data_IF_227617320491
#
_entry.id   IF_227617320491
#
_cell.length_a   1.000
_cell.length_b   1.000
_cell.length_c   1.000
_cell.angle_alpha   90.00
_cell.angle_beta   90.00
_cell.angle_gamma   90.00
#
_symmetry.space_group_name_H-M   'P 1'
#
loop_
_entity.id
_entity.type
_entity.pdbx_description
1 polymer ?
#
# COMPACT_ATOMS: atom_id res chain seq x y z
N UNK A 1 -14.72 11.71 16.76
CA UNK A 1 -15.26 10.74 15.55
C UNK A 1 -16.16 9.55 16.06
N UNK A 2 -15.97 8.76 17.22
CA UNK A 2 -17.34 7.92 17.29
C UNK A 2 -17.03 6.76 16.84
N UNK A 3 -15.20 6.36 16.68
CA UNK A 3 -14.45 5.07 16.23
C UNK A 3 -13.91 4.56 17.12
N UNK A 4 -14.48 4.34 18.71
CA UNK A 4 -14.11 3.97 19.51
C UNK A 4 -14.02 1.82 19.35
N UNK A 5 -15.37 1.55 19.30
CA UNK A 5 -15.88 0.19 19.08
C UNK A 5 -14.72 -0.37 17.82
N UNK A 6 -14.46 0.39 16.53
CA UNK A 6 -13.87 0.27 15.12
C UNK A 6 -12.43 -0.26 15.92
N UNK A 7 -11.76 0.69 16.99
CA UNK A 7 -10.52 0.15 17.38
C UNK A 7 -10.45 -1.35 18.55
N UNK A 8 -11.16 -0.97 19.22
CA UNK A 8 -11.23 -2.12 19.87
C UNK A 8 -11.47 -3.57 19.35
N UNK A 9 -12.93 -3.60 18.24
CA UNK A 9 -12.77 -4.85 17.77
C UNK A 9 -11.70 -5.15 16.65
N UNK A 10 -10.77 -4.22 16.49
CA UNK A 10 -9.27 -4.08 15.52
C UNK A 10 -8.08 -5.09 16.86
N UNK A 11 -8.07 -4.26 17.82
CA UNK A 11 -7.48 -4.33 18.46
C UNK A 11 -7.27 -5.32 19.41
N UNK A 12 -8.48 -6.00 19.27
CA UNK A 12 -9.13 -7.49 20.03
C UNK A 12 -8.83 -8.82 19.29
N UNK A 13 -8.75 -8.68 18.07
CA UNK A 13 -7.99 -9.75 17.31
C UNK A 13 -7.17 -9.92 16.81
N UNK A 14 -6.15 -8.35 17.44
CA UNK A 14 -4.75 -8.35 17.05
C UNK A 14 -4.08 -8.90 18.61
N UNK A 15 -4.63 -8.76 19.55
CA UNK A 15 -4.50 -9.05 20.45
C UNK A 15 -4.67 -11.16 20.93
N UNK A 16 -5.18 -11.14 19.99
CA UNK A 16 -5.82 -12.61 19.94
C UNK A 16 -4.52 -13.18 19.50
N UNK A 17 -3.93 -12.75 17.99
CA UNK A 17 -3.00 -12.95 17.25
C UNK A 17 -1.49 -13.39 17.83
N UNK A 18 -1.38 -12.29 18.69
CA UNK A 18 -0.60 -12.12 19.48
C UNK A 18 0.16 -12.86 20.33
N UNK A 19 -1.00 -12.79 21.79
CA UNK A 19 -1.13 -14.01 22.68
C UNK A 19 -1.22 -15.40 22.19
N UNK A 20 -1.19 -15.58 20.92
CA UNK A 20 -1.49 -16.87 20.82
C UNK A 20 -0.41 -17.31 19.66
N UNK A 21 1.03 -16.41 19.44
CA UNK A 21 2.30 -16.15 18.70
C UNK A 21 1.88 -16.50 17.66
N UNK A 22 0.45 -15.62 16.56
CA UNK A 22 0.69 -15.97 15.10
C UNK A 22 0.98 -14.78 14.71
N UNK A 23 2.44 -14.49 13.94
CA UNK A 23 2.82 -13.05 13.39
C UNK A 23 1.87 -12.28 13.28
N UNK A 24 1.89 -11.01 13.41
CA UNK A 24 1.28 -9.45 13.01
C UNK A 24 1.81 -8.99 12.47
N UNK A 25 2.09 -8.20 11.38
CA UNK A 25 2.64 -7.19 10.63
C UNK A 25 3.13 -5.81 11.38
N UNK A 26 4.11 -4.80 11.62
CA UNK A 26 4.21 -3.91 12.28
C UNK A 26 3.19 -2.39 11.89
N UNK A 27 2.20 -2.77 10.78
CA UNK A 27 1.62 -1.82 10.16
C UNK A 27 1.39 -1.94 8.80
N UNK A 28 0.35 -1.30 8.42
CA UNK A 28 -0.06 -1.34 6.71
C UNK A 28 -0.63 -0.36 6.58
N UNK A 29 -1.29 0.41 5.54
CA UNK A 29 -1.73 1.43 4.94
C UNK A 29 -1.48 2.67 5.83
N UNK A 30 -1.97 4.23 5.93
CA UNK A 30 -1.95 4.89 6.54
C UNK A 30 -2.34 4.76 8.13
N UNK A 31 -2.82 3.08 8.49
CA UNK A 31 -3.20 3.52 10.33
C UNK A 31 -1.47 3.25 10.89
N UNK A 32 -0.47 3.22 10.58
CA UNK A 32 0.52 3.80 11.80
C UNK A 32 1.08 4.94 11.82
N UNK A 33 0.08 5.84 10.90
CA UNK A 33 0.13 7.36 11.00
C UNK A 33 -0.54 7.94 12.97
N UNK A 34 -1.34 6.72 13.44
CA UNK A 34 -1.87 6.71 14.53
C UNK A 34 -1.69 6.81 16.02
N UNK A 35 -1.33 7.72 16.43
CA UNK A 35 -1.04 7.36 17.71
C UNK A 35 -1.45 6.36 19.08
N UNK A 36 -2.68 6.19 19.11
CA UNK A 36 -4.11 5.50 19.28
C UNK A 36 -3.85 4.21 18.80
N UNK A 37 -3.51 3.76 17.50
CA UNK A 37 -3.03 2.50 16.85
C UNK A 37 -1.61 2.13 17.69
N UNK A 38 -0.92 2.79 17.65
CA UNK A 38 0.68 2.32 18.47
C UNK A 38 0.51 1.93 19.74
N UNK A 39 -0.48 3.04 20.64
CA UNK A 39 -0.16 3.00 22.06
C UNK A 39 -1.01 1.98 22.58
N UNK A 40 -1.88 1.54 21.38
CA UNK A 40 -3.03 0.26 21.72
C UNK A 40 -2.20 -1.15 21.07
N UNK A 41 -1.18 -0.89 20.91
CA UNK A 41 -0.62 -2.10 19.95
C UNK A 41 -1.26 -2.55 18.91
N UNK A 42 -2.22 -2.11 18.24
CA UNK A 42 -2.39 -2.55 16.92
C UNK A 42 -1.50 -1.91 15.94
N UNK A 43 -0.43 -1.21 15.67
CA UNK A 43 0.89 -1.20 14.97
C UNK A 43 1.89 -0.93 15.88
N UNK A 44 3.55 -1.25 15.08
CA UNK A 44 4.39 -1.04 16.04
C UNK A 44 5.08 -0.02 15.64
N UNK A 45 4.95 1.01 14.79
CA UNK A 45 5.42 1.57 14.18
C UNK A 45 5.45 3.19 14.99
N UNK A 46 6.23 3.90 15.51
CA UNK A 46 5.77 4.87 16.37
C UNK A 46 5.95 6.16 15.00
N UNK A 47 4.63 6.89 15.37
CA UNK A 47 4.32 7.80 14.27
C UNK A 47 4.72 9.04 14.88
N UNK A 48 5.44 9.34 15.47
CA UNK A 48 6.14 10.93 16.05
C UNK A 48 7.38 10.25 15.48
N UNK A 49 8.15 9.24 16.35
CA UNK A 49 9.84 9.34 15.83
C UNK A 49 9.82 9.38 14.24
N UNK A 50 8.72 8.66 13.59
CA UNK A 50 8.49 8.85 11.76
C UNK A 50 8.11 10.00 11.66
N UNK A 51 7.53 10.68 11.91
CA UNK A 51 6.78 12.29 11.61
C UNK A 51 5.81 11.69 10.75
N UNK A 52 4.68 10.88 11.27
CA UNK A 52 3.46 10.13 10.32
C UNK A 52 2.65 11.24 10.88
N UNK A 53 1.54 11.31 9.79
CA UNK A 53 0.74 12.47 9.66
C UNK A 53 -0.70 11.55 10.24
N UNK A 54 -1.81 11.88 10.94
CA UNK A 54 -2.77 11.23 11.78
C UNK A 54 -3.84 11.32 10.60
N UNK A 55 -4.11 13.06 10.13
CA UNK A 55 -4.68 13.20 9.25
C UNK A 55 -4.53 12.22 8.03
N UNK A 56 -3.84 11.95 7.93
CA UNK A 56 -3.46 11.00 6.61
C UNK A 56 -4.24 10.09 6.51
N UNK A 57 -4.52 9.42 7.70
CA UNK A 57 -5.15 8.17 8.05
C UNK A 57 -6.43 8.55 8.45
N UNK A 58 -7.10 9.18 9.55
CA UNK A 58 -8.29 9.63 9.73
C UNK A 58 -8.43 11.34 9.86
N UNK A 59 -9.34 11.90 8.74
CA UNK A 59 -9.31 13.10 8.68
C UNK A 59 -11.00 13.60 9.15
N UNK A 60 -10.62 14.72 10.08
CA UNK A 60 -12.14 15.11 10.82
C UNK A 60 -13.04 16.06 9.93
N UNK A 61 -12.21 16.48 8.64
CA UNK A 61 -12.91 16.73 7.77
C UNK A 61 -13.57 16.23 6.70
N UNK A 62 -13.57 14.91 7.05
CA UNK A 62 -14.21 13.97 5.81
C UNK A 62 -15.10 12.84 6.25
N UNK A 63 -16.26 12.53 6.63
CA UNK A 63 -16.44 11.73 7.10
C UNK A 63 -16.46 10.04 6.33
N UNK A 64 -15.47 9.30 6.76
CA UNK A 64 -15.43 7.78 6.49
C UNK A 64 -15.28 7.19 7.62
N UNK A 65 -15.92 6.25 7.10
CA UNK A 65 -14.86 4.58 8.10
C UNK A 65 -13.76 4.66 8.01
N UNK A 66 -12.60 4.42 9.10
CA UNK A 66 -11.37 3.85 9.17
C UNK A 66 -11.17 2.81 8.50
N UNK A 67 -9.67 2.91 7.75
CA UNK A 67 -9.97 1.81 7.28
C UNK A 67 -8.63 1.09 7.73
N UNK A 68 -8.26 0.09 8.63
CA UNK A 68 -6.83 -0.51 9.17
C UNK A 68 -6.64 -2.31 8.38
N UNK A 69 -6.00 -2.05 7.50
CA UNK A 69 -5.47 -3.27 6.87
C UNK A 69 -4.35 -3.97 7.56
N UNK A 70 -4.39 -5.06 8.10
CA UNK A 70 -3.51 -6.15 9.01
C UNK A 70 -2.90 -7.32 8.20
N UNK A 71 -1.47 -7.26 8.48
CA UNK A 71 -0.90 -8.37 7.76
C UNK A 71 -0.45 -9.43 8.81
N UNK A 72 -1.17 -10.95 8.52
CA UNK A 72 -0.84 -11.51 9.56
C UNK A 72 -0.12 -12.62 9.10
N UNK A 73 1.14 -13.14 9.51
CA UNK A 73 0.97 -14.69 9.44
C UNK A 73 0.37 -15.58 8.21
N UNK A 74 0.51 -15.84 6.62
CA UNK A 74 0.04 -16.28 6.11
C UNK A 74 -0.08 -18.01 6.23
N UNK A 75 0.24 -18.42 6.66
CA UNK A 75 -0.69 -20.29 7.09
C UNK A 75 -1.41 -20.17 8.53
N UNK A 76 -1.13 -19.11 9.27
CA UNK A 76 -1.83 -19.10 10.45
C UNK A 76 -3.45 -17.67 10.43
N UNK A 77 -3.44 -17.11 9.76
CA UNK A 77 -4.40 -16.14 9.47
C UNK A 77 -5.84 -17.03 9.61
N UNK A 78 -6.07 -18.05 9.49
CA UNK A 78 -7.22 -18.91 9.18
C UNK A 78 -7.46 -18.32 10.53
N UNK A 79 -6.62 -19.25 11.59
CA UNK A 79 -6.68 -19.17 12.87
C UNK A 79 -7.67 -17.95 13.71
N UNK A 80 -7.09 -16.53 13.31
CA UNK A 80 -7.79 -15.33 13.78
C UNK A 80 -9.07 -15.05 12.92
N UNK A 81 -9.31 -15.75 11.49
CA UNK A 81 -10.49 -15.47 11.66
C UNK A 81 -11.65 -16.26 11.74
N UNK A 82 -11.35 -17.41 12.09
CA UNK A 82 -11.79 -18.70 13.11
C UNK A 82 -12.24 -17.72 14.35
N UNK A 83 -11.19 -17.20 15.09
CA UNK A 83 -11.52 -16.55 16.35
C UNK A 83 -12.94 -15.43 16.26
N UNK A 84 -12.89 -14.57 15.09
CA UNK A 84 -13.71 -13.30 15.01
C UNK A 84 -14.94 -14.42 14.60
N UNK A 85 -14.86 -15.20 14.15
CA UNK A 85 -16.41 -15.51 13.70
C UNK A 85 -17.00 -16.30 15.10
N UNK A 86 -16.06 -16.82 16.25
CA UNK A 86 -16.53 -17.92 17.05
C UNK A 86 -17.07 -16.50 18.05
N UNK A 87 -16.29 -15.40 17.99
CA UNK A 87 -16.30 -14.19 19.22
C UNK A 87 -18.00 -13.76 18.77
N UNK A 88 -17.85 -13.22 17.35
CA UNK A 88 -18.56 -12.25 16.93
C UNK A 88 -20.00 -13.23 16.38
N UNK A 89 -19.92 -14.55 16.21
CA UNK A 89 -21.15 -15.33 15.65
C UNK A 89 -21.39 -15.64 14.42
N UNK A 90 -21.32 -16.94 14.16
CA UNK A 90 -21.36 -17.54 12.47
C UNK A 90 -22.31 -17.04 11.56
N UNK A 91 -23.47 -15.93 12.23
CA UNK A 91 -24.40 -14.98 11.54
C UNK A 91 -24.44 -13.62 11.32
N UNK A 92 -23.33 -13.34 12.39
CA UNK A 92 -22.84 -11.76 12.73
C UNK A 92 -21.31 -12.22 11.68
N UNK A 93 -21.10 -12.89 10.68
CA UNK A 93 -19.78 -12.68 10.40
C UNK A 93 -19.49 -13.35 9.44
N UNK A 94 -19.02 -13.01 7.69
CA UNK A 94 -19.53 -12.67 6.17
C UNK A 94 -18.62 -13.32 5.74
N UNK A 95 -17.42 -13.95 4.59
CA UNK A 95 -17.02 -13.34 3.58
C UNK A 95 -17.65 -12.50 3.02
N UNK A 96 -16.39 -11.70 1.63
CA UNK A 96 -16.83 -10.96 1.01
C UNK A 96 -16.74 -11.26 -0.47
N UNK A 97 -17.87 -11.34 -1.35
CA UNK A 97 -17.60 -11.73 -3.02
C UNK A 97 -17.12 -10.89 -3.73
N UNK A 98 -16.34 -11.81 -4.86
CA UNK A 98 -15.75 -10.79 -5.55
C UNK A 98 -16.37 -10.92 -6.84
N UNK A 99 -16.70 -10.10 -7.81
CA UNK A 99 -16.86 -11.09 -9.50
C UNK A 99 -15.69 -11.15 -10.19
N UNK A 100 -15.52 -11.94 -10.69
CA UNK A 100 -14.36 -11.99 -12.08
C UNK A 100 -15.19 -11.49 -13.32
N UNK A 101 -14.21 -10.68 -14.02
CA UNK A 101 -15.08 -10.02 -15.32
C UNK A 101 -14.35 -10.59 -16.07
N UNK A 102 -15.11 -11.08 -17.60
CA UNK A 102 -14.19 -11.73 -18.45
C UNK A 102 -13.55 -10.24 -19.18
N UNK A 103 -11.92 -10.42 -18.91
CA UNK A 103 -11.08 -9.46 -19.31
C UNK A 103 -10.69 -10.02 -20.93
N UNK A 104 -10.17 -8.98 -21.36
CA UNK A 104 -9.91 -8.82 -22.74
C UNK A 104 -8.86 -10.22 -23.38
N UNK A 105 -7.87 -10.95 -22.64
CA UNK A 105 -7.38 -12.04 -23.17
C UNK A 105 -8.66 -13.54 -23.24
N UNK A 106 -9.03 -12.97 -22.15
CA UNK A 106 -10.36 -14.29 -21.69
C UNK A 106 -11.44 -14.13 -22.52
N UNK A 107 -12.30 -13.19 -22.63
CA UNK A 107 -13.26 -13.44 -23.47
C UNK A 107 -13.56 -13.46 -24.96
N UNK A 108 -11.91 -13.16 -25.54
CA UNK A 108 -11.70 -14.10 -26.92
C UNK A 108 -11.82 -15.28 -27.17
N UNK A 109 -10.89 -16.04 -25.96
CA UNK A 109 -11.21 -17.59 -25.86
C UNK A 109 -12.42 -17.66 -25.75
N UNK A 110 -13.07 -17.25 -24.95
CA UNK A 110 -14.49 -17.54 -24.42
C UNK A 110 -15.38 -17.58 -25.96
N UNK A 111 -15.61 -16.23 -26.10
CA UNK A 111 -16.41 -16.18 -27.10
C UNK A 111 -15.87 -16.86 -28.50
N UNK A 112 -14.69 -17.26 -29.07
CA UNK A 112 -14.13 -18.13 -30.00
C UNK A 112 -14.54 -19.50 -29.91
N UNK A 113 -14.36 -19.82 -28.63
CA UNK A 113 -15.34 -21.07 -28.41
C UNK A 113 -16.74 -21.61 -28.45
N UNK A 114 -17.92 -20.40 -27.84
CA UNK A 114 -19.05 -20.82 -28.65
C UNK A 114 -19.47 -20.54 -29.47
N UNK A 115 -18.66 -19.58 -31.10
CA UNK A 115 -18.21 -19.29 -31.98
C UNK A 115 -18.15 -20.94 -32.87
N UNK A 116 -17.30 -21.69 -31.83
CA UNK A 116 -17.05 -22.99 -32.57
C UNK A 116 -15.61 -22.95 -33.15
N UNK A 117 -14.92 -21.61 -33.22
CA UNK A 117 -13.56 -21.26 -33.66
C UNK A 117 -12.41 -22.09 -33.07
N UNK A 118 -11.60 -22.41 -33.68
CA UNK A 118 -10.44 -23.58 -33.42
C UNK A 118 -9.97 -22.76 -32.09
N UNK A 119 -9.63 -23.15 -31.05
CA UNK A 119 -8.56 -22.95 -30.04
C UNK A 119 -7.04 -21.83 -30.06
N UNK A 120 -6.69 -22.72 -31.36
CA UNK A 120 -5.15 -22.33 -31.66
C UNK A 120 -5.63 -20.42 -32.26
N UNK A 121 -6.48 -20.64 -33.19
CA UNK A 121 -7.15 -19.50 -33.55
C UNK A 121 -6.91 -18.08 -32.68
N UNK A 122 -8.06 -18.41 -31.52
CA UNK A 122 -8.38 -17.38 -31.09
C UNK A 122 -7.25 -17.26 -29.78
N UNK A 123 -6.49 -18.35 -29.46
CA UNK A 123 -5.31 -17.80 -28.98
C UNK A 123 -4.07 -16.95 -29.35
N UNK A 124 -3.76 -16.89 -30.87
CA UNK A 124 -3.08 -16.35 -31.44
C UNK A 124 -3.71 -15.13 -31.00
N UNK A 125 -4.95 -14.58 -31.45
CA UNK A 125 -5.61 -13.32 -31.02
C UNK A 125 -5.50 -12.82 -30.00
N UNK A 126 -5.53 -13.83 -29.26
CA UNK A 126 -5.93 -13.10 -27.48
C UNK A 126 -4.02 -12.56 -26.79
N UNK A 127 -3.28 -13.53 -28.03
CA UNK A 127 -1.90 -13.38 -26.65
C UNK A 127 -1.70 -12.12 -27.96
N UNK A 128 -2.17 -11.38 -28.93
CA UNK A 128 -1.65 -10.15 -29.55
C UNK A 128 -2.13 -8.79 -28.85
N UNK A 129 -3.09 -9.09 -27.97
CA UNK A 129 -2.69 -7.92 -26.40
C UNK A 129 -2.26 -7.99 -25.84
N UNK A 130 -1.70 -6.42 -25.36
CA UNK A 130 -0.20 -6.50 -24.69
C UNK A 130 -0.55 -6.52 -22.90
N UNK A 131 0.52 -7.22 -22.35
CA UNK A 131 0.29 -7.50 -21.07
C UNK A 131 0.25 -6.22 -20.37
N UNK A 132 -0.76 -5.30 -20.67
CA UNK A 132 -0.72 -4.04 -19.51
C UNK A 132 -2.01 -4.64 -18.29
N UNK A 133 -2.09 -3.78 -17.72
CA UNK A 133 -3.03 -3.95 -16.46
C UNK A 133 -4.26 -2.95 -16.88
N UNK A 134 -5.29 -3.88 -16.72
CA UNK A 134 -6.78 -3.29 -17.06
C UNK A 134 -6.69 -2.83 -18.61
N UNK A 135 -6.03 -3.86 -19.41
CA UNK A 135 -5.84 -3.53 -21.52
C UNK A 135 -7.55 -3.73 -21.48
N UNK A 136 -7.99 -3.07 -22.23
CA UNK A 136 -9.00 -3.31 -23.03
C UNK A 136 -9.28 -3.82 -24.41
N UNK A 137 -10.24 -4.11 -25.58
CA UNK A 137 -9.82 -4.90 -26.25
C UNK A 137 -9.42 -3.56 -27.53
N UNK A 138 -10.69 -2.40 -27.29
CA UNK A 138 -10.33 -1.51 -28.24
C UNK A 138 -8.61 -0.65 -27.71
N UNK A 139 -8.22 -0.55 -26.45
CA UNK A 139 -7.31 -0.59 -26.87
C UNK A 139 -5.86 -1.08 -26.96
N UNK A 140 -6.50 -2.15 -26.73
CA UNK A 140 -5.03 -3.26 -27.23
C UNK A 140 -5.07 -3.31 -29.29
N UNK A 141 -6.37 -2.91 -29.81
CA UNK A 141 -6.64 -2.66 -31.49
C UNK A 141 -5.36 -1.19 -31.61
N UNK A 142 -5.75 -0.07 -30.61
CA UNK A 142 -4.90 1.11 -31.21
C UNK A 142 -3.72 0.92 -30.69
N UNK A 143 -2.83 -0.24 -30.14
CA UNK A 143 -1.39 -0.42 -29.74
C UNK A 143 -0.88 -1.45 -30.24
N UNK A 144 -1.68 -2.22 -30.84
CA UNK A 144 -1.11 -3.34 -31.88
C UNK A 144 -1.52 -3.04 -33.56
N UNK A 145 -0.59 -2.92 -34.09
CA UNK A 145 -0.88 -2.77 -35.75
C UNK A 145 -1.25 -4.20 -36.74
N UNK A 146 -0.53 -5.37 -35.92
CA UNK A 146 -1.42 -6.41 -36.41
C UNK A 146 -2.30 -6.98 -35.89
N UNK A 147 -2.96 -6.65 -34.98
CA UNK A 147 -4.31 -7.03 -34.61
C UNK A 147 -5.03 -6.39 -35.02
N UNK A 148 -5.09 -4.69 -35.28
CA UNK A 148 -5.44 -4.06 -36.11
C UNK A 148 -5.54 -4.53 -37.60
N UNK A 149 -4.75 -4.98 -38.36
CA UNK A 149 -4.74 -4.98 -39.94
C UNK A 149 -5.75 -6.46 -39.75
N UNK A 150 -5.51 -7.62 -39.04
CA UNK A 150 -6.24 -8.49 -39.12
C UNK A 150 -7.64 -8.69 -38.63
N UNK A 151 -8.06 -7.58 -37.90
CA UNK A 151 -9.92 -6.97 -37.90
C UNK A 151 -9.92 -6.43 -38.63
N UNK A 152 -9.53 -5.50 -39.65
CA UNK A 152 -9.76 -4.92 -40.87
C UNK A 152 -9.80 -6.29 -41.80
N UNK A 153 -9.46 -6.58 -41.89
CA UNK A 153 -8.86 -7.98 -43.26
C UNK A 153 -9.69 -9.08 -43.10
N UNK A 154 -9.53 -9.54 -42.02
CA UNK A 154 -10.53 -10.79 -42.32
C UNK A 154 -11.94 -10.80 -41.44
N UNK A 155 -12.80 -11.10 -41.59
CA UNK A 155 -14.40 -11.09 -41.46
C UNK A 155 -14.61 -12.31 -39.81
N UNK A 156 -14.02 -13.15 -39.68
CA UNK A 156 -13.88 -13.94 -39.01
C UNK A 156 -13.20 -13.17 -37.33
N UNK A 157 -12.14 -12.49 -37.41
CA UNK A 157 -11.32 -11.95 -36.34
C UNK A 157 -12.47 -10.84 -35.73
N UNK A 158 -13.09 -9.55 -37.06
CA UNK A 158 -13.71 -8.85 -36.87
C UNK A 158 -15.14 -9.41 -36.09
N UNK A 159 -16.09 -10.54 -36.49
CA UNK A 159 -16.87 -10.93 -35.99
C UNK A 159 -16.68 -11.59 -34.46
N UNK A 160 -15.22 -12.19 -34.34
CA UNK A 160 -15.13 -12.92 -33.12
C UNK A 160 -14.29 -11.49 -31.77
N UNK A 161 -13.86 -10.12 -32.37
CA UNK A 161 -13.35 -9.17 -31.74
C UNK A 161 -15.11 -8.52 -31.19
N UNK A 162 -15.54 -7.98 -32.35
CA UNK A 162 -16.71 -7.40 -32.08
C UNK A 162 -18.15 -7.58 -30.93
N UNK A 163 -17.85 -9.09 -31.13
CA UNK A 163 -18.82 -9.87 -29.89
C UNK A 163 -17.94 -10.28 -28.72
N UNK A 164 -16.71 -9.93 -28.65
CA UNK A 164 -15.67 -10.05 -27.53
C UNK A 164 -15.95 -8.86 -26.65
N UNK A 165 -15.60 -7.20 -27.54
CA UNK A 165 -16.57 -6.11 -26.53
C UNK A 165 -17.72 -5.74 -26.55
N UNK A 166 -18.30 -6.85 -26.83
CA UNK A 166 -19.39 -6.23 -26.30
C UNK A 166 -20.01 -7.17 -24.91
N UNK A 167 -19.08 -7.84 -24.76
CA UNK A 167 -19.15 -9.00 -23.63
C UNK A 167 -17.90 -9.04 -22.29
N UNK A 168 -16.97 -7.65 -22.73
CA UNK A 168 -15.84 -7.81 -22.59
C UNK A 168 -16.09 -6.91 -20.93
N UNK A 169 -15.81 -7.10 -20.11
CA UNK A 169 -16.16 -6.57 -18.43
C UNK A 169 -17.59 -7.15 -17.76
N UNK A 170 -18.06 -7.80 -18.15
CA UNK A 170 -18.96 -8.52 -18.03
C UNK A 170 -19.10 -9.45 -16.68
N UNK A 171 -19.66 -9.82 -15.56
CA UNK A 171 -19.14 -10.37 -14.97
C UNK A 171 -19.14 -11.82 -15.19
N UNK A 172 -18.25 -12.93 -14.52
CA UNK A 172 -18.10 -14.01 -15.56
C UNK A 172 -18.34 -15.04 -14.35
N UNK A 173 -18.12 -15.63 -13.62
CA UNK A 173 -18.04 -15.73 -12.09
C UNK A 173 -17.84 -15.31 -10.81
N UNK A 174 -18.17 -15.98 -9.55
CA UNK A 174 -18.38 -15.43 -8.31
C UNK A 174 -16.77 -16.48 -7.43
N UNK A 175 -16.35 -15.42 -6.38
CA UNK A 175 -14.64 -15.77 -5.94
C UNK A 175 -15.27 -15.41 -4.64
N UNK A 176 -14.65 -15.55 -3.53
CA UNK A 176 -14.15 -14.96 -2.24
C UNK A 176 -13.26 -13.94 -2.82
N UNK A 177 -13.51 -12.91 -1.31
CA UNK A 177 -12.49 -11.78 -1.71
C UNK A 177 -10.99 -12.49 -0.93
N UNK A 178 -10.04 -12.32 -0.90
CA UNK A 178 -9.00 -13.13 -0.40
C UNK A 178 -8.52 -12.91 1.05
N UNK A 179 -9.06 -11.44 1.35
CA UNK A 179 -8.65 -10.75 2.78
C UNK A 179 -9.96 -10.24 3.81
N UNK A 180 -11.06 -9.92 2.83
CA UNK A 180 -12.28 -8.81 3.40
C UNK A 180 -13.07 -10.09 4.38
N UNK A 181 -13.40 -9.87 5.45
CA UNK A 181 -14.57 -9.98 6.08
C UNK A 181 -15.32 -8.77 6.74
N UNK A 182 -16.64 -8.96 6.53
CA UNK A 182 -17.12 -8.59 7.28
C UNK A 182 -18.15 -8.57 8.30
N UNK A 183 -18.34 -7.93 9.19
CA UNK A 183 -18.68 -7.92 11.03
C UNK A 183 -20.04 -6.83 11.35
N UNK A 184 -21.04 -7.65 11.27
CA UNK A 184 -22.38 -6.41 11.54
C UNK A 184 -22.89 -7.14 13.25
N UNK A 185 -23.64 -6.21 13.77
CA UNK A 185 -23.98 -6.36 15.06
C UNK A 185 -25.29 -6.96 15.14
N UNK A 186 -25.95 -7.47 14.13
CA UNK A 186 -26.91 -8.21 13.88
C UNK A 186 -26.82 -9.78 13.06
N UNK A 187 -27.89 -10.73 12.60
CA UNK A 187 -27.55 -11.37 11.79
C UNK A 187 -27.45 -10.65 10.12
N UNK A 188 -26.21 -11.42 9.65
CA UNK A 188 -25.92 -10.37 8.37
C UNK A 188 -26.93 -10.58 7.26
N UNK A 189 -28.06 -11.35 7.21
CA UNK A 189 -28.69 -11.44 6.23
C UNK A 189 -29.82 -10.32 6.60
N UNK A 190 -29.99 -9.84 7.45
CA UNK A 190 -30.97 -8.51 7.47
C UNK A 190 -30.03 -7.42 7.29
N UNK A 191 -29.14 -7.31 6.61
CA UNK A 191 -28.06 -5.90 6.17
C UNK A 191 -28.40 -6.44 4.82
N UNK A 192 -27.48 -8.00 4.56
CA UNK A 192 -27.70 -8.11 2.86
C UNK A 192 -28.08 -9.22 2.45
N UNK A 193 -28.07 -10.03 1.06
CA UNK A 193 -28.55 -11.27 0.63
C UNK A 193 -27.02 -11.79 0.44
N UNK A 194 -27.15 -13.47 0.88
CA UNK A 194 -25.82 -13.91 1.31
C UNK A 194 -26.15 -15.52 0.62
N UNK A 195 -25.41 -16.01 -0.03
CA UNK A 195 -24.82 -16.90 -1.01
C UNK A 195 -24.05 -18.16 0.02
N UNK A 196 -23.91 -19.56 -0.76
CA UNK A 196 -22.86 -20.11 -0.44
C UNK A 196 -22.16 -20.34 -1.06
N UNK A 197 -20.59 -20.40 -1.35
CA UNK A 197 -19.75 -21.02 -1.67
C UNK A 197 -19.92 -22.22 -2.84
N UNK A 198 -18.64 -23.09 -3.42
CA UNK A 198 -19.06 -24.40 -3.58
C UNK A 198 -18.17 -25.46 -2.75
N UNK A 199 -17.37 -24.90 -1.42
CA UNK A 199 -16.58 -25.17 -0.26
C UNK A 199 -17.55 -25.26 0.66
N UNK A 200 -18.80 -24.38 0.91
CA UNK A 200 -20.01 -24.68 1.60
C UNK A 200 -19.53 -22.71 2.35
N UNK A 201 -18.70 -22.14 2.36
CA UNK A 201 -18.23 -20.66 3.25
C UNK A 201 -19.87 -20.18 2.81
N UNK A 202 -20.00 -18.70 4.07
CA UNK A 202 -21.29 -18.15 3.25
C UNK A 202 -20.33 -16.82 2.74
N UNK A 203 -20.89 -16.11 1.77
CA UNK A 203 -20.18 -14.70 1.22
C UNK A 203 -21.37 -13.99 1.18
N UNK A 204 -21.59 -12.84 1.37
CA UNK A 204 -22.30 -11.67 1.03
C UNK A 204 -22.29 -11.44 -0.85
N UNK A 205 -23.41 -11.44 -1.36
CA UNK A 205 -24.11 -11.14 -2.48
C UNK A 205 -23.55 -9.91 -3.47
N UNK A 206 -23.07 -8.98 -2.24
CA UNK A 206 -22.75 -7.71 -2.62
C UNK A 206 -21.29 -7.43 -2.50
N UNK A 207 -20.07 -6.73 -3.15
CA UNK A 207 -19.16 -6.24 -3.40
C UNK A 207 -18.32 -5.69 -1.90
N UNK A 208 -17.63 -5.24 -2.37
CA UNK A 208 -16.70 -4.43 -0.83
C UNK A 208 -17.37 -3.35 -1.04
N UNK A 209 -17.49 -2.42 -2.12
CA UNK A 209 -17.51 -1.48 -2.25
C UNK A 209 -19.34 -0.89 -2.09
N UNK A 210 -20.02 -1.42 -1.83
CA UNK A 210 -21.27 -1.83 -1.43
C UNK A 210 -21.81 -1.73 -0.35
N UNK A 211 -20.68 -3.08 0.55
CA UNK A 211 -20.75 -3.01 1.80
C UNK A 211 -20.44 -2.02 2.60
N UNK A 212 -19.56 -1.18 2.59
CA UNK A 212 -19.00 0.00 2.74
C UNK A 212 -20.07 1.31 2.45
N UNK A 213 -20.34 1.55 1.30
CA UNK A 213 -21.95 2.21 1.34
C UNK A 213 -23.13 1.99 2.06
N UNK A 214 -23.01 0.73 2.64
CA UNK A 214 -24.29 0.10 3.49
C UNK A 214 -23.80 0.75 4.93
N UNK A 215 -22.57 0.95 5.19
CA UNK A 215 -22.15 1.23 6.34
C UNK A 215 -21.98 0.12 7.07
N UNK A 216 -21.83 -1.18 6.91
CA UNK A 216 -21.24 -1.89 7.10
C UNK A 216 -19.94 -2.32 7.74
N UNK A 217 -19.01 -3.06 9.12
CA UNK A 217 -17.84 -2.98 8.87
C UNK A 217 -17.15 -4.16 8.09
N UNK A 218 -15.89 -3.64 7.61
CA UNK A 218 -15.27 -4.52 7.09
C UNK A 218 -13.71 -4.71 7.05
N UNK A 219 -13.46 -5.96 7.51
CA UNK A 219 -12.15 -5.86 8.30
C UNK A 219 -11.12 -6.96 7.03
N UNK A 220 -9.96 -6.43 6.78
CA UNK A 220 -8.87 -6.93 5.55
C UNK A 220 -8.06 -7.68 6.46
N UNK A 221 -7.97 -9.28 6.46
CA UNK A 221 -6.95 -10.08 7.32
C UNK A 221 -5.99 -10.48 6.37
N UNK A 222 -4.78 -9.48 5.88
CA UNK A 222 -4.01 -9.80 4.95
C UNK A 222 -3.22 -10.63 4.87
N UNK A 223 -2.72 -11.49 4.36
CA UNK A 223 -1.90 -13.14 4.34
C UNK A 223 -0.19 -12.38 4.07
N UNK A 224 0.69 -12.43 4.71
CA UNK A 224 1.62 -11.80 4.12
C UNK A 224 2.98 -13.37 4.58
N UNK A 225 3.41 -13.75 3.80
CA UNK A 225 4.50 -14.88 3.46
C UNK A 225 5.69 -14.80 4.47
N UNK A 226 6.05 -13.44 4.36
CA UNK A 226 7.33 -12.81 5.01
C UNK A 226 6.97 -12.77 6.09
N UNK A 227 6.08 -12.91 6.90
CA UNK A 227 5.99 -12.51 8.33
C UNK A 227 6.30 -14.37 8.61
N UNK A 228 5.86 -15.29 8.19
CA UNK A 228 6.16 -16.36 8.49
C UNK A 228 7.63 -16.93 8.17
N UNK A 229 7.97 -16.22 7.30
CA UNK A 229 9.98 -16.45 6.92
C UNK A 229 10.56 -16.20 8.55
N UNK A 230 10.36 -14.83 8.66
CA UNK A 230 10.38 -13.91 9.69
C UNK A 230 10.84 -15.07 11.33
N UNK A 231 8.85 -15.37 11.31
CA UNK A 231 9.42 -16.24 12.64
C UNK A 231 10.28 -17.65 12.19
N UNK A 232 9.86 -18.38 11.36
CA UNK A 232 10.61 -19.71 11.45
C UNK A 232 12.00 -19.49 11.34
N UNK A 233 12.32 -18.31 10.76
CA UNK A 233 13.99 -17.64 10.95
C UNK A 233 14.75 -17.41 12.29
N UNK A 234 13.86 -16.61 13.26
CA UNK A 234 13.53 -16.68 14.61
C UNK A 234 13.34 -18.09 15.41
N UNK A 235 12.94 -18.90 14.63
CA UNK A 235 12.83 -19.82 16.06
C UNK A 235 13.89 -20.83 15.29
N UNK A 236 14.06 -21.18 13.74
CA UNK A 236 15.70 -21.72 13.77
C UNK A 236 16.31 -21.33 14.37
N UNK A 237 17.02 -20.16 15.04
CA UNK A 237 18.10 -19.36 15.55
C UNK A 237 18.30 -19.56 17.04
N UNK A 238 16.93 -19.67 17.40
CA UNK A 238 16.75 -20.31 18.99
C UNK A 238 16.93 -21.51 19.62
N UNK A 239 16.33 -22.47 17.97
CA UNK A 239 16.68 -23.78 18.46
C UNK A 239 18.35 -24.20 17.93
N UNK A 240 19.27 -23.61 17.38
CA UNK A 240 20.81 -23.95 17.18
C UNK A 240 21.48 -23.31 17.62
N UNK A 241 21.11 -22.45 18.21
CA UNK A 241 21.90 -20.81 19.00
C UNK A 241 21.44 -20.53 20.34
N UNK A 242 20.10 -20.79 20.81
CA UNK A 242 20.00 -20.68 21.75
C UNK A 242 19.26 -19.31 22.06
N UNK A 243 19.49 -18.36 21.10
CA UNK A 243 19.19 -17.49 20.96
C UNK A 243 17.87 -16.53 20.65
N UNK A 244 17.29 -16.12 21.47
CA UNK A 244 16.01 -15.52 21.24
C UNK A 244 15.86 -13.91 20.58
N UNK A 245 15.19 -13.56 19.24
CA UNK A 245 15.31 -13.02 18.66
C UNK A 245 13.66 -11.89 18.97
N UNK A 246 13.67 -10.77 19.34
CA UNK A 246 12.51 -10.53 19.48
C UNK A 246 12.52 -9.48 18.36
N UNK A 247 11.12 -10.17 17.27
CA UNK A 247 10.73 -9.18 15.92
C UNK A 247 9.42 -8.04 15.83
N UNK A 248 9.07 -8.57 17.01
CA UNK A 248 7.90 -7.65 17.55
C UNK A 248 7.92 -5.97 18.46
N UNK A 249 8.76 -5.77 19.25
CA UNK A 249 9.53 -4.44 19.76
C UNK A 249 10.27 -3.81 18.64
N UNK A 250 10.09 -2.62 17.96
CA UNK A 250 10.48 -2.09 17.06
C UNK A 250 10.71 -0.79 17.53
N UNK A 251 10.50 -0.24 18.32
CA UNK A 251 11.10 1.61 18.53
C UNK A 251 10.71 1.62 20.42
N UNK A 252 10.39 0.17 21.06
CA UNK A 252 10.28 0.79 22.79
C UNK A 252 11.59 0.20 23.28
N UNK A 253 11.71 0.76 24.05
CA UNK A 253 12.90 -0.02 25.66
C UNK A 253 11.88 -0.87 26.50
N UNK A 254 10.75 -1.10 26.50
CA UNK A 254 10.05 -2.19 27.33
C UNK A 254 9.14 -3.47 26.74
N UNK A 255 10.46 -4.42 26.30
CA UNK A 255 10.38 -5.66 26.08
C UNK A 255 10.12 -6.25 27.12
N UNK A 256 9.05 -6.98 27.07
CA UNK A 256 8.34 -7.95 27.95
C UNK A 256 9.23 -9.38 28.39
N UNK A 257 10.73 -9.33 27.17
CA UNK A 257 11.24 -10.57 27.84
C UNK A 257 12.39 -10.07 27.78
N UNK A 258 13.25 -9.63 28.59
CA UNK A 258 14.55 -9.41 28.89
C UNK A 258 15.64 -10.35 28.86
N UNK A 259 15.51 -11.23 28.53
CA UNK A 259 16.91 -12.38 27.45
C UNK A 259 16.50 -12.40 26.47
N UNK A 260 15.47 -11.54 25.82
CA UNK A 260 15.52 -11.08 24.19
C UNK A 260 16.29 -10.68 23.58
N UNK A 261 17.09 -10.65 22.57
CA UNK A 261 17.90 -9.51 21.37
C UNK A 261 16.80 -8.87 20.90
N UNK A 262 17.11 -7.72 20.68
CA UNK A 262 16.30 -6.78 20.18
C UNK A 262 17.33 -6.61 18.91
N UNK A 263 16.42 -6.06 17.87
CA UNK A 263 16.78 -6.00 16.39
C UNK A 263 17.27 -4.26 16.36
N UNK A 264 18.16 -3.90 16.49
CA UNK A 264 19.00 -2.57 15.88
C UNK A 264 18.50 -2.00 14.59
N UNK A 265 17.75 -1.10 14.46
CA UNK A 265 17.28 -0.80 12.83
C UNK A 265 18.23 0.05 12.49
N UNK A 266 19.06 0.60 13.19
CA UNK A 266 20.49 1.47 12.85
C UNK A 266 21.69 0.81 12.61
N UNK A 267 21.58 -0.45 12.98
CA UNK A 267 23.08 -1.19 12.51
C UNK A 267 23.34 -1.16 11.60
N UNK A 268 24.67 -0.47 11.31
CA UNK A 268 25.29 0.29 9.87
C UNK A 268 25.84 -1.08 9.17
N UNK A 269 26.03 -2.82 9.93
CA UNK A 269 26.26 -3.74 9.47
C UNK A 269 25.62 -4.24 7.96
N UNK A 270 24.50 -4.27 8.76
CA UNK A 270 22.74 -4.41 8.11
C UNK A 270 22.84 -3.84 7.07
N UNK A 271 22.83 -2.12 7.39
CA UNK A 271 22.47 -1.31 6.15
C UNK A 271 23.73 -0.98 5.44
N UNK A 272 24.78 -1.26 5.55
CA UNK A 272 25.95 -1.16 4.80
C UNK A 272 25.69 -2.93 3.70
N UNK A 273 25.23 -4.16 4.02
CA UNK A 273 24.70 -5.06 3.07
C UNK A 273 23.80 -4.85 2.54
N UNK A 274 22.64 -4.52 2.42
CA UNK A 274 21.76 -3.92 2.02
C UNK A 274 21.78 -3.15 0.50
N UNK A 275 23.12 -2.15 1.33
CA UNK A 275 23.88 -1.11 0.50
C UNK A 275 24.48 -2.26 -1.15
N UNK A 276 24.86 -3.23 -0.47
CA UNK A 276 26.06 -4.23 -1.48
C UNK A 276 24.62 -4.58 -2.71
N UNK A 277 23.39 -4.66 -2.53
CA UNK A 277 22.01 -5.22 -3.34
C UNK A 277 22.49 -6.42 -3.54
N UNK A 278 23.13 -7.34 -2.33
CA UNK A 278 22.92 -8.67 -2.48
C UNK A 278 21.73 -9.02 -2.02
N UNK A 279 20.10 -8.82 -1.97
CA UNK A 279 18.99 -8.74 -1.30
C UNK A 279 18.06 -9.55 -1.61
N UNK A 280 18.67 -10.60 -2.29
CA UNK A 280 18.06 -11.77 -3.06
C UNK A 280 17.16 -12.02 -1.70
N UNK A 281 15.80 -12.55 -1.60
CA UNK A 281 14.91 -12.65 -0.98
C UNK A 281 14.28 -11.52 0.44
N UNK A 282 14.86 -10.72 0.39
CA UNK A 282 14.97 -8.98 1.69
C UNK A 282 13.69 -8.47 0.58
N UNK A 283 12.65 -8.48 2.03
CA UNK A 283 11.34 -8.48 1.54
C UNK A 283 11.77 -7.08 0.68
N UNK A 284 10.73 -6.84 -0.44
CA UNK A 284 10.74 -5.72 -1.04
C UNK A 284 12.01 -5.12 -1.87
N UNK A 285 13.17 -5.29 -1.64
CA UNK A 285 14.31 -5.36 -1.72
C UNK A 285 15.07 -6.53 -2.92
N UNK A 286 14.42 -7.45 -3.56
CA UNK A 286 14.77 -8.82 -4.44
C UNK A 286 14.93 -8.28 -5.80
N UNK A 287 14.12 -7.21 -6.34
CA UNK A 287 13.85 -7.09 -7.79
C UNK A 287 15.18 -6.57 -8.52
N UNK A 288 16.08 -6.59 -9.44
CA UNK A 288 16.91 -6.26 -10.19
C UNK A 288 17.36 -4.92 -10.42
N UNK A 289 16.16 -4.28 -10.48
CA UNK A 289 16.19 -2.87 -10.30
C UNK A 289 16.32 -2.50 -8.93
N UNK A 290 15.79 -2.74 -8.17
CA UNK A 290 15.69 -2.22 -6.99
C UNK A 290 17.52 -2.95 -6.48
N UNK A 291 17.55 -3.74 -6.34
CA UNK A 291 19.16 -4.13 -6.01
C UNK A 291 19.97 -2.93 -6.69
N UNK A 292 20.53 -2.83 -7.74
CA UNK A 292 21.15 -1.68 -8.29
C UNK A 292 20.65 -0.25 -8.00
N UNK A 293 19.69 -0.10 -7.27
CA UNK A 293 19.15 1.10 -6.60
C UNK A 293 19.85 1.11 -5.18
N UNK A 294 19.67 -0.08 -4.58
CA UNK A 294 20.05 0.01 -3.08
C UNK A 294 21.66 0.46 -3.37
N UNK A 295 22.43 -0.02 -3.83
CA UNK A 295 23.96 0.22 -4.45
C UNK A 295 24.43 1.37 -4.67
N UNK A 296 23.52 2.37 -5.46
CA UNK A 296 23.44 3.43 -5.21
C UNK A 296 23.13 4.48 -4.43
N UNK A 297 22.31 3.75 -4.03
CA UNK A 297 21.48 4.87 -2.59
C UNK A 297 22.66 4.65 -1.55
N UNK A 298 23.21 3.69 -1.04
CA UNK A 298 24.11 2.99 -0.18
C UNK A 298 23.09 3.51 1.68
N UNK A 299 22.39 3.03 1.69
CA UNK A 299 21.42 3.32 2.83
C UNK A 299 21.94 3.78 4.34
N UNK A 300 21.90 4.75 4.95
CA UNK A 300 22.75 4.93 6.02
C UNK A 300 21.99 4.86 7.86
N UNK A 301 20.36 5.00 7.17
CA UNK A 301 19.74 4.85 8.25
C UNK A 301 18.46 4.13 7.91
N UNK A 302 17.42 3.54 8.59
CA UNK A 302 15.94 2.97 8.01
C UNK A 302 15.24 3.99 7.31
N UNK A 303 15.44 5.55 7.20
CA UNK A 303 14.91 6.10 6.45
C UNK A 303 15.16 6.18 5.39
N UNK A 304 16.46 5.65 4.90
CA UNK A 304 16.88 6.15 3.51
C UNK A 304 16.42 4.49 2.96
N UNK A 305 15.69 3.36 3.75
CA UNK A 305 15.21 2.15 3.32
C UNK A 305 13.50 2.31 2.90
N UNK A 306 13.05 3.65 3.68
CA UNK A 306 11.95 3.74 3.81
C UNK A 306 12.10 4.98 2.32
N UNK A 307 12.63 5.75 1.97
CA UNK A 307 12.50 6.46 0.94
C UNK A 307 12.53 5.66 -0.47
N UNK A 308 13.63 4.39 -0.06
CA UNK A 308 14.14 3.80 -1.50
C UNK A 308 12.95 2.82 -1.90
N UNK A 309 12.30 2.33 -1.12
CA UNK A 309 10.80 1.53 -1.07
C UNK A 309 9.61 2.60 -1.80
N UNK A 310 10.02 3.90 -1.58
CA UNK A 310 9.03 4.99 -1.53
C UNK A 310 9.15 5.19 -3.38
N UNK A 311 10.61 5.57 -3.64
CA UNK A 311 11.19 5.96 -5.09
C UNK A 311 10.73 4.77 -6.10
N UNK A 312 11.14 3.56 -5.52
CA UNK A 312 11.51 2.71 -6.66
C UNK A 312 10.37 2.09 -6.96
N UNK A 313 9.31 2.74 -8.27
CA UNK A 313 7.99 2.49 -8.62
C UNK A 313 7.95 3.04 -9.95
N UNK A 314 7.00 2.65 -10.75
CA UNK A 314 7.03 3.59 -12.17
C UNK A 314 6.19 4.97 -11.96
N UNK A 315 7.01 5.77 -12.66
CA UNK A 315 6.73 7.35 -12.17
C UNK A 315 7.55 7.78 -10.92
N UNK A 316 7.77 7.60 -9.53
CA UNK A 316 9.06 8.42 -8.72
C UNK A 316 10.12 7.83 -9.43
N UNK A 317 10.64 6.61 -9.84
CA UNK A 317 11.81 6.60 -10.32
C UNK A 317 12.58 7.58 -11.34
N UNK A 318 11.49 8.07 -11.64
CA UNK A 318 12.69 9.50 -12.96
C UNK A 318 12.87 10.82 -11.68
N UNK A 319 13.17 10.58 -10.60
CA UNK A 319 13.66 11.57 -9.78
C UNK A 319 14.77 11.05 -8.37
N UNK A 320 14.94 9.73 -8.71
CA UNK A 320 16.03 8.65 -8.33
C UNK A 320 17.16 9.63 -8.15
N UNK A 321 17.85 10.00 -9.63
CA UNK A 321 18.92 10.80 -9.29
C UNK A 321 19.14 12.21 -8.82
N UNK A 322 18.11 12.88 -8.71
CA UNK A 322 17.88 14.02 -7.95
C UNK A 322 18.05 13.44 -6.96
N UNK A 323 17.83 12.49 -6.20
CA UNK A 323 17.51 12.31 -4.98
C UNK A 323 18.55 11.59 -4.11
N UNK A 324 20.01 11.15 -5.01
CA UNK A 324 21.07 10.44 -4.86
C UNK A 324 22.03 11.70 -5.12
N UNK A 325 21.78 12.56 -5.72
CA UNK A 325 22.89 13.53 -5.77
C UNK A 325 22.30 14.15 -4.79
N UNK A 326 21.42 14.78 -4.44
CA UNK A 326 20.89 15.52 -3.06
C UNK A 326 21.76 14.90 -1.93
N UNK A 327 21.61 13.42 -1.79
CA UNK A 327 22.11 12.92 -0.34
C UNK A 327 23.76 12.64 -0.61
N UNK A 328 24.55 13.00 -1.42
CA UNK A 328 25.50 13.07 -1.99
C UNK A 328 26.25 14.43 -1.42
N UNK A 329 25.68 15.01 -2.29
CA UNK A 329 25.70 16.63 -2.33
C UNK A 329 25.38 17.64 -1.70
N UNK A 330 24.95 17.71 -0.91
CA UNK A 330 24.17 18.75 0.40
C UNK A 330 24.16 19.90 -0.07
N UNK A 331 25.20 20.48 -0.40
CA UNK A 331 25.43 21.84 -0.71
C UNK A 331 24.77 21.93 -1.92
N UNK A 332 24.25 20.80 -2.88
CA UNK A 332 23.90 21.08 -4.15
C UNK A 332 22.17 21.38 -4.01
N UNK A 333 21.74 21.17 -2.89
CA UNK A 333 20.31 21.72 -2.21
C UNK A 333 20.33 22.90 -2.19
N UNK A 334 18.97 23.20 -3.29
CA UNK A 334 18.44 24.82 -3.29
C UNK A 334 17.15 24.41 -2.96
N UNK A 335 16.13 25.67 -2.07
CA UNK A 335 14.77 25.79 -1.74
C UNK A 335 14.22 27.01 -2.52
N UNK A 336 13.15 26.63 -3.01
CA UNK A 336 12.32 27.93 -3.53
C UNK A 336 12.40 28.64 -2.42
N UNK A 337 11.97 28.57 -1.25
CA UNK A 337 11.82 29.10 -0.07
C UNK A 337 12.27 28.60 1.57
N UNK A 338 12.28 29.14 2.49
CA UNK A 338 13.18 29.01 3.39
C UNK A 338 12.36 28.06 4.09
N UNK A 339 10.78 28.01 4.11
CA UNK A 339 9.94 27.13 5.05
C UNK A 339 10.02 26.13 4.43
N UNK A 340 10.49 25.69 3.28
CA UNK A 340 10.61 23.99 2.52
C UNK A 340 11.09 23.39 2.89
N UNK A 341 12.73 24.02 3.50
CA UNK A 341 13.75 23.24 3.71
C UNK A 341 13.27 22.06 5.06
N UNK A 342 12.72 22.65 6.06
CA UNK A 342 12.55 21.70 7.61
C UNK A 342 11.69 20.04 6.86
N UNK A 343 10.98 20.61 5.47
CA UNK A 343 9.92 19.67 5.15
C UNK A 343 10.70 18.53 4.12
N UNK A 344 11.60 19.42 3.31
CA UNK A 344 12.04 18.38 2.35
C UNK A 344 13.46 18.14 2.44
N UNK A 345 14.17 18.63 3.56
CA UNK A 345 15.72 18.44 4.36
C UNK A 345 15.82 16.71 4.55
N UNK A 346 14.75 16.08 5.46
CA UNK A 346 14.87 14.17 5.29
C UNK A 346 15.04 13.98 3.90
N UNK A 347 14.37 14.27 2.92
CA UNK A 347 14.77 13.53 1.65
C UNK A 347 15.32 13.95 0.88
N UNK A 348 16.65 15.26 1.10
CA UNK A 348 17.44 15.52 0.12
C UNK A 348 17.03 16.48 -1.06
N UNK A 349 15.96 17.41 -0.66
CA UNK A 349 15.11 18.43 -1.30
C UNK A 349 14.54 17.85 -2.31
N UNK A 350 13.97 16.44 -1.99
CA UNK A 350 12.90 16.07 -2.72
C UNK A 350 11.51 15.77 -2.18
N UNK A 351 10.31 16.00 -3.11
CA UNK A 351 8.88 15.39 -2.46
C UNK A 351 9.29 14.01 -2.74
N UNK A 352 8.79 13.40 -2.15
CA UNK A 352 9.19 11.26 -1.55
C UNK A 352 7.47 11.06 -1.37
N UNK A 353 7.07 11.87 -0.06
CA UNK A 353 5.98 11.42 0.58
C UNK A 353 4.14 12.29 0.24
N UNK A 354 3.63 11.49 0.48
CA UNK A 354 2.33 12.34 0.42
C UNK A 354 2.03 13.43 1.62
N UNK A 355 2.48 13.16 2.83
CA UNK A 355 2.93 13.94 3.99
C UNK A 355 3.34 14.82 3.76
N UNK A 356 4.62 15.22 3.12
CA UNK A 356 5.65 16.64 2.70
C UNK A 356 4.37 16.96 1.91
N UNK A 357 3.28 16.76 1.00
CA UNK A 357 2.71 17.44 0.18
C UNK A 357 2.02 18.38 1.37
N UNK A 358 1.12 17.41 2.54
CA UNK A 358 0.43 18.03 3.19
C UNK A 358 0.99 19.36 4.61
N UNK A 359 2.41 18.71 4.50
CA UNK A 359 2.85 19.39 5.12
C UNK A 359 3.51 21.07 4.05
N UNK A 360 3.64 21.04 3.20
CA UNK A 360 3.71 22.04 2.85
C UNK A 360 2.84 22.71 2.38
N UNK A 361 1.73 22.36 1.79
CA UNK A 361 0.00 23.13 2.02
C UNK A 361 -0.10 23.95 3.63
N UNK A 362 0.22 23.28 4.41
CA UNK A 362 -0.35 23.39 6.31
C UNK A 362 0.83 25.05 5.95
N UNK A 363 2.39 24.48 5.61
CA UNK A 363 3.26 25.86 6.77
C UNK A 363 3.26 26.91 5.70
N UNK A 364 3.22 26.33 4.44
CA UNK A 364 3.48 27.77 3.68
C UNK A 364 1.92 28.28 3.15
N UNK A 365 1.15 28.16 3.65
CA UNK A 365 -0.65 28.62 3.15
C UNK A 365 -1.13 28.89 3.90
N UNK A 366 -0.81 27.88 5.05
CA UNK A 366 -1.93 28.11 6.64
C UNK A 366 -3.17 26.74 6.15
N UNK A 367 -3.19 26.21 5.94
CA UNK A 367 -4.32 24.93 5.46
C UNK A 367 -4.23 24.37 6.76
N UNK A 368 -5.90 23.92 6.85
CA UNK A 368 -5.83 22.96 8.36
C UNK A 368 -5.31 21.47 7.25
N UNK A 369 -4.94 20.78 8.49
CA UNK A 369 -4.16 19.28 7.73
C UNK A 369 -5.23 18.41 6.98
N UNK A 370 -6.38 18.76 7.29
CA UNK A 370 -7.90 18.08 7.00
C UNK A 370 -8.00 18.83 5.43
N UNK A 371 -7.75 20.14 5.64
CA UNK A 371 -8.10 20.98 3.79
C UNK A 371 -6.72 20.09 3.31
N UNK A 372 -4.97 19.91 3.35
CA UNK A 372 -4.30 19.72 3.21
C UNK A 372 -3.91 18.04 2.82
N UNK A 373 -5.15 17.28 3.52
CA UNK A 373 -5.67 15.72 2.92
C UNK A 373 -6.62 15.65 1.92
N UNK A 374 -7.30 16.53 1.61
CA UNK A 374 -8.33 16.92 0.72
C UNK A 374 -7.78 17.29 -0.87
N UNK A 375 -6.51 18.30 -0.29
CA UNK A 375 -6.27 18.56 -1.80
C UNK A 375 -5.53 18.04 -2.43
N UNK A 376 -4.52 17.30 -1.57
CA UNK A 376 -3.33 15.96 -1.88
C UNK A 376 -4.56 14.61 -2.34
N UNK A 377 -5.68 14.55 -2.01
CA UNK A 377 -6.48 13.55 -2.73
C UNK A 377 -6.87 14.31 -4.29
N UNK A 378 -7.40 15.31 -4.15
CA UNK A 378 -7.18 15.65 -5.68
C UNK A 378 -6.16 15.97 -6.30
N UNK A 379 -5.19 15.99 -6.30
CA UNK A 379 -4.34 16.09 -7.13
C UNK A 379 -4.06 14.45 -7.55
N UNK A 380 -3.64 13.71 -6.80
CA UNK A 380 -3.74 12.38 -6.83
C UNK A 380 -4.73 11.34 -7.54
N UNK A 381 -6.38 12.02 -7.62
CA UNK A 381 -7.26 11.62 -8.54
C UNK A 381 -6.96 12.25 -9.66
N UNK A 382 -5.97 13.11 -9.65
CA UNK A 382 -6.23 14.12 -11.54
C UNK A 382 -7.57 15.25 -11.42
N UNK A 383 -8.19 15.74 -10.27
CA UNK A 383 -9.19 16.47 -10.62
C UNK A 383 -8.93 17.63 -10.83
N UNK A 384 -8.60 18.37 -12.35
CA UNK A 384 -7.91 19.45 -12.69
C UNK A 384 -8.62 20.89 -11.90
N UNK A 385 -10.11 20.40 -12.55
CA UNK A 385 -10.91 21.60 -11.91
C UNK A 385 -10.53 22.22 -10.29
N UNK A 386 -10.41 21.27 -9.36
CA UNK A 386 -9.58 21.67 -7.83
C UNK A 386 -8.19 21.82 -8.15
N UNK A 387 -7.54 20.96 -8.75
CA UNK A 387 -5.76 21.44 -8.66
C UNK A 387 -6.33 23.32 -9.21
N UNK A 388 -6.66 23.69 -9.96
CA UNK A 388 -6.59 24.82 -10.42
C UNK A 388 -6.83 25.74 -9.52
N UNK A 389 -8.63 25.70 -8.92
CA UNK A 389 -9.32 26.34 -7.86
C UNK A 389 -8.36 26.38 -6.70
N UNK A 390 -7.40 25.51 -6.31
CA UNK A 390 -6.71 24.99 -4.81
C UNK A 390 -5.45 25.90 -5.22
N UNK A 391 -4.88 26.11 -6.73
CA UNK A 391 -3.67 27.18 -6.44
C UNK A 391 -4.34 28.20 -6.59
N UNK A 392 -5.24 29.41 -6.59
CA UNK A 392 -5.53 30.53 -6.60
C UNK A 392 -5.52 30.53 -4.75
N UNK A 393 -6.03 29.34 -4.05
CA UNK A 393 -5.71 29.55 -2.53
C UNK A 393 -4.59 29.54 -2.01
N UNK A 394 -3.92 28.81 -2.47
CA UNK A 394 -2.33 28.45 -2.34
C UNK A 394 -1.50 29.78 -2.00
N UNK A 395 -1.49 30.42 -3.29
CA UNK A 395 -0.62 31.71 -4.03
C UNK A 395 -1.26 32.43 -3.17
N UNK A 396 -2.43 32.53 -3.11
CA UNK A 396 -3.12 34.15 -2.92
C UNK A 396 -4.03 34.19 -1.54
N UNK A 397 -4.49 33.08 -0.97
CA UNK A 397 -5.32 32.75 -0.19
C UNK A 397 -6.75 32.59 -0.11
N UNK A 398 -7.34 32.65 0.53
CA UNK A 398 -9.22 32.82 0.79
C UNK A 398 -9.96 32.76 1.85
N UNK A 399 -10.41 33.68 2.34
CA UNK A 399 -10.24 33.82 3.70
C UNK A 399 -11.92 33.52 4.01
N UNK A 400 -12.29 32.93 3.01
CA UNK A 400 -14.01 32.19 3.36
C UNK A 400 -13.49 30.69 3.80
N UNK A 401 -12.38 30.30 3.70
CA UNK A 401 -11.88 28.65 4.25
C UNK A 401 -10.76 28.97 5.50
N UNK A 402 -10.45 30.34 5.42
CA UNK A 402 -9.59 30.21 6.43
C UNK A 402 -8.27 30.22 6.20
N UNK A 403 -7.92 30.32 4.56
CA UNK A 403 -6.35 30.28 3.89
C UNK A 403 -5.96 31.53 3.76
N UNK A 404 -4.55 31.71 4.54
CA UNK A 404 -4.00 32.82 4.64
C UNK A 404 -2.95 33.00 3.31
N UNK A 405 -3.07 32.06 2.15
CA UNK A 405 -1.88 31.60 1.29
C UNK A 405 -0.48 32.37 1.47
N UNK A 406 0.70 31.94 0.45
CA UNK A 406 1.68 32.00 0.35
C UNK A 406 2.04 33.16 0.77
N UNK A 407 1.29 34.29 -0.36
CA UNK A 407 2.05 35.70 -0.20
C UNK A 407 1.77 36.53 0.76
N UNK A 408 0.59 36.01 1.74
CA UNK A 408 0.33 36.16 3.13
C UNK A 408 1.92 36.17 4.15
N UNK A 409 2.53 35.12 3.60
CA UNK A 409 3.71 34.36 4.73
C UNK A 409 4.58 34.81 4.15
N UNK A 410 4.84 35.78 3.68
CA UNK A 410 6.00 36.27 2.59
C UNK A 410 6.45 35.41 1.80
N UNK A 411 6.54 34.50 0.80
CA UNK A 411 6.55 33.74 -0.03
C UNK A 411 6.26 34.48 -1.84
N UNK A 412 7.26 34.68 -2.15
CA UNK A 412 6.77 35.22 -3.25
C UNK A 412 5.91 34.54 -4.45
N UNK A 413 5.33 34.86 -5.45
CA UNK A 413 3.99 34.54 -6.42
C UNK A 413 5.09 33.46 -6.83
N UNK A 414 6.30 33.66 -7.24
CA UNK A 414 6.78 33.29 -8.43
C UNK A 414 7.37 31.98 -7.26
N UNK A 415 7.92 31.61 -6.56
CA UNK A 415 8.24 30.73 -5.58
C UNK A 415 6.74 29.89 -4.60
N UNK A 416 5.97 30.57 -5.16
CA UNK A 416 4.81 29.95 -4.81
C UNK A 416 4.14 29.24 -5.89
N UNK A 417 3.97 29.80 -7.00
CA UNK A 417 3.34 28.68 -8.51
C UNK A 417 4.37 27.94 -8.58
N UNK A 418 5.99 27.95 -8.12
CA UNK A 418 6.79 26.86 -8.72
C UNK A 418 6.75 25.71 -7.65
N UNK A 419 6.86 25.91 -6.65
CA UNK A 419 6.17 24.94 -5.42
C UNK A 419 5.04 23.88 -5.86
N UNK A 420 3.93 24.61 -6.19
CA UNK A 420 2.92 24.46 -6.23
C UNK A 420 2.80 23.28 -7.94
N UNK A 421 3.93 23.73 -8.51
CA UNK A 421 3.45 22.61 -9.80
C UNK A 421 4.78 21.77 -9.62
N UNK A 422 5.60 21.75 -8.53
CA UNK A 422 6.14 20.72 -8.03
C UNK A 422 5.65 19.40 -7.09
N UNK A 423 4.81 20.10 -6.23
CA UNK A 423 3.51 19.29 -5.86
C UNK A 423 2.84 18.75 -6.74
N UNK A 424 2.00 19.23 -7.58
CA UNK A 424 0.85 18.92 -8.95
C UNK A 424 1.71 17.80 -9.53
N UNK A 425 2.89 17.47 -9.94
CA UNK A 425 3.70 16.83 -10.75
C UNK A 425 4.05 15.43 -10.09
N UNK A 426 4.87 15.90 -8.82
CA UNK A 426 5.08 14.62 -7.97
C UNK A 426 3.53 14.24 -6.69
N UNK A 427 2.44 14.69 -6.63
CA UNK A 427 0.93 13.96 -5.66
C UNK A 427 0.67 12.91 -6.43
N UNK A 428 0.98 12.94 -8.25
CA UNK A 428 0.40 11.71 -8.96
C UNK A 428 1.01 10.71 -8.28
N UNK A 429 2.27 10.84 -7.50
CA UNK A 429 3.02 9.64 -7.34
C UNK A 429 3.88 9.32 -6.15
N UNK A 430 3.38 10.77 -5.18
CA UNK A 430 3.43 10.39 -4.01
C UNK A 430 3.55 9.06 -2.95
N UNK A 431 4.06 9.20 -2.37
CA UNK A 431 3.83 7.66 -1.59
C UNK A 431 3.20 8.11 0.02
N UNK A 432 2.51 6.96 0.37
CA UNK A 432 2.09 6.62 1.97
C UNK A 432 3.54 6.59 2.80
N UNK A 433 4.05 7.50 3.55
CA UNK A 433 5.09 7.44 4.50
C UNK A 433 5.23 6.56 5.22
N UNK A 434 3.50 6.25 6.03
CA UNK A 434 3.07 5.32 7.08
C UNK A 434 3.23 3.74 6.31
N UNK A 435 2.92 3.74 5.51
CA UNK A 435 3.07 2.66 4.87
C UNK A 435 3.95 1.85 4.42
N UNK A 436 5.44 2.92 4.00
CA UNK A 436 6.92 2.46 3.72
C UNK A 436 7.56 2.25 4.97
N UNK A 437 7.22 3.10 5.75
CA UNK A 437 8.03 2.68 7.09
C UNK A 437 7.24 1.52 8.27
N UNK A 438 6.34 1.04 7.76
CA UNK A 438 5.95 -0.64 7.91
C UNK A 438 6.61 -1.14 7.19
N UNK A 439 6.90 -1.56 6.02
CA UNK A 439 7.32 -2.51 5.13
C UNK A 439 9.13 -2.32 5.29
N UNK A 440 9.47 -0.80 5.44
CA UNK A 440 11.04 -0.75 5.73
C UNK A 440 11.22 -1.79 6.62
N UNK A 441 10.72 -1.63 8.12
CA UNK A 441 10.77 -2.62 9.28
C UNK A 441 11.11 -4.39 8.41
N UNK A 442 9.70 -4.58 7.83
CA UNK A 442 10.12 -5.82 7.49
C UNK A 442 10.83 -6.22 6.70
N UNK A 443 11.28 -5.44 5.73
CA UNK A 443 12.60 -5.35 4.50
C UNK A 443 13.92 -5.69 5.52
N UNK A 444 14.21 -4.49 6.74
CA UNK A 444 15.24 -4.68 7.29
C UNK A 444 15.28 -5.99 8.06
N UNK A 445 13.90 -6.50 8.35
CA UNK A 445 14.74 -7.65 9.60
C UNK A 445 14.77 -8.98 8.63
N UNK A 446 14.28 -9.02 7.65
CA UNK A 446 14.71 -10.16 6.59
C UNK A 446 15.85 -10.05 6.11
N UNK A 447 16.61 -8.77 5.98
CA UNK A 447 18.44 -8.23 6.01
C UNK A 447 19.30 -8.56 7.22
N UNK A 448 18.79 -8.66 8.42
CA UNK A 448 18.87 -8.91 9.69
C UNK A 448 19.58 -10.12 9.89
N UNK A 449 18.52 -10.99 9.18
CA UNK A 449 18.33 -12.55 9.80
C UNK A 449 19.49 -12.87 8.94
N UNK A 450 19.57 -12.57 7.30
CA UNK A 450 20.14 -13.12 6.08
C UNK A 450 21.27 -12.18 6.44
N UNK A 451 22.01 -11.66 7.28
CA UNK A 451 22.84 -10.98 7.16
C UNK A 451 24.01 -11.37 8.28
N UNK A 452 23.28 -11.82 9.50
CA UNK A 452 23.53 -12.57 11.04
C UNK A 452 23.88 -14.29 10.77
N UNK A 453 22.23 -14.59 10.21
CA UNK A 453 21.87 -15.53 10.44
C UNK A 453 21.45 -16.37 9.03
N UNK A 454 22.65 -16.65 8.00
CA UNK A 454 22.05 -16.76 6.48
C UNK A 454 21.71 -17.93 6.43
N UNK A 455 22.12 -18.95 7.13
CA UNK A 455 21.58 -20.36 7.02
C UNK A 455 19.96 -20.71 7.57
N UNK A 456 19.77 -20.17 8.70
CA UNK A 456 18.56 -20.13 8.99
C UNK A 456 17.53 -19.48 8.16
N UNK A 457 18.04 -18.20 7.74
CA UNK A 457 16.95 -17.41 6.92
C UNK A 457 17.04 -18.03 5.59
N UNK A 458 17.44 -18.71 5.13
CA UNK A 458 17.18 -19.40 3.57
C UNK A 458 16.91 -20.43 4.26
N UNK A 459 16.89 -21.07 4.92
CA UNK A 459 15.91 -22.68 5.31
C UNK A 459 14.68 -22.11 5.72
N UNK A 460 14.31 -21.29 6.33
CA UNK A 460 12.92 -20.86 6.48
C UNK A 460 12.05 -20.57 4.92
N UNK A 461 13.16 -19.73 4.29
CA UNK A 461 12.68 -18.78 3.01
C UNK A 461 12.50 -20.28 2.02
N UNK A 462 13.42 -21.21 2.31
CA UNK A 462 12.92 -22.41 1.25
C UNK A 462 11.87 -23.36 1.48
N UNK A 463 11.59 -23.09 2.97
CA UNK A 463 10.26 -23.90 3.77
C UNK A 463 9.12 -23.61 3.45
N UNK A 464 8.97 -22.27 3.63
CA UNK A 464 7.75 -21.36 3.22
C UNK A 464 6.98 -21.03 2.18
#
# INVERSE_FOLDING_TARGET
MGYVDYFLIVWDFINYARTHGIPVGPGRGSAAGSLVSYTTGITNIDPIKYNLLFERFLNPERVTMPDIDIDFCYERRSEVIDYVVKKYGKDCVSQIVTFGTLAAKGVIRDVGRVMDLPYSFCDTIAKMIPNELNITIEKALQMNPELRGMYESDENVRTLIDMSKRLEGLPRHTSMHAAGVVISQKAMDEYVPLSRASDGTITTQFIMTTIEELGLLKMDFLGLRTLTVIKDAADLVYKNHGIKIDVNHIDYNDHTDPDAVLIDYNDKKVLDYIGTGRTEGVFQLESAGMKNFMKELKPQSLEDVIAGISLYRPGPMDFIPKYIKGKNERDSITYECKELEPILEPTYGCIVYQEQVMQIVQELAGYTMGQADNIRRAMSKKKQYVIDAERQNFVYGNEEQGIKGCIANGISEQAANKIYDSMVDFAKYAFNKSHAAAYAVVSYQTAYFKYYYPVEFMAALMTS
#
